data_IF_893321021374
#
_entry.id   IF_893321021374
#
_cell.length_a   1.000
_cell.length_b   1.000
_cell.length_c   1.000
_cell.angle_alpha   90.00
_cell.angle_beta   90.00
_cell.angle_gamma   90.00
#
_symmetry.space_group_name_H-M   'P 1'
#
loop_
_entity.id
_entity.type
_entity.pdbx_description
1 polymer ?
2 non-polymer ?
3 water ?
#
# COMPACT_ATOMS: atom_id res chain seq x y z
N UNK A 3 18.99 -0.44 17.42
CA UNK A 3 17.85 0.44 17.52
C UNK A 3 17.41 0.62 18.99
N UNK A 4 16.79 1.79 19.26
CA UNK A 4 16.12 2.01 20.53
C UNK A 4 15.11 0.88 20.78
N UNK A 5 14.71 0.65 22.03
CA UNK A 5 13.62 -0.27 22.34
C UNK A 5 12.32 0.32 21.85
N UNK A 6 11.42 -0.50 21.24
CA UNK A 6 10.07 0.03 20.97
C UNK A 6 9.40 0.49 22.23
N UNK A 7 8.57 1.49 22.11
CA UNK A 7 7.87 2.08 23.24
C UNK A 7 6.38 1.69 23.26
N UNK A 8 6.02 0.69 24.04
CA UNK A 8 4.67 0.23 24.04
C UNK A 8 3.68 1.21 24.65
N UNK A 9 4.12 1.94 25.68
CA UNK A 9 3.24 2.96 26.28
C UNK A 9 2.92 4.04 25.22
N UNK A 10 3.95 4.42 24.47
CA UNK A 10 3.77 5.38 23.35
C UNK A 10 2.83 4.79 22.32
N UNK A 11 3.03 3.51 21.92
CA UNK A 11 2.12 2.91 20.97
C UNK A 11 0.68 2.90 21.47
N UNK A 12 0.50 2.55 22.76
CA UNK A 12 -0.85 2.52 23.35
C UNK A 12 -1.47 3.91 23.23
N UNK A 13 -0.70 4.96 23.50
CA UNK A 13 -1.26 6.32 23.42
C UNK A 13 -1.60 6.67 21.99
N UNK A 14 -0.84 6.22 20.99
CA UNK A 14 -1.18 6.52 19.60
C UNK A 14 -2.56 5.90 19.28
N UNK A 15 -2.72 4.60 19.66
CA UNK A 15 -4.01 3.98 19.35
C UNK A 15 -5.14 4.68 20.06
N UNK A 16 -4.95 5.04 21.31
CA UNK A 16 -6.01 5.70 22.08
C UNK A 16 -6.36 7.03 21.46
N UNK A 17 -5.34 7.78 21.01
CA UNK A 17 -5.62 9.03 20.31
C UNK A 17 -6.39 8.77 19.04
N UNK A 18 -6.02 7.78 18.25
CA UNK A 18 -6.73 7.49 17.00
C UNK A 18 -8.21 7.19 17.27
N UNK A 19 -8.52 6.43 18.32
CA UNK A 19 -9.93 6.20 18.68
C UNK A 19 -10.61 7.52 19.02
N UNK A 20 -9.93 8.40 19.79
CA UNK A 20 -10.54 9.67 20.18
C UNK A 20 -10.81 10.56 18.98
N UNK A 21 -10.14 10.31 17.87
CA UNK A 21 -10.27 11.10 16.68
C UNK A 21 -11.24 10.49 15.67
N UNK A 22 -11.78 9.31 15.94
CA UNK A 22 -12.80 8.76 15.08
C UNK A 22 -12.50 7.39 14.51
N UNK A 23 -11.38 6.76 14.83
CA UNK A 23 -11.15 5.40 14.33
C UNK A 23 -11.98 4.44 15.24
N UNK A 24 -12.82 3.57 14.68
CA UNK A 24 -13.46 2.57 15.57
C UNK A 24 -12.48 1.66 16.28
N UNK A 25 -11.42 1.30 15.59
CA UNK A 25 -10.41 0.41 16.07
C UNK A 25 -9.06 0.82 15.49
N UNK A 26 -8.01 0.44 16.21
CA UNK A 26 -6.63 0.74 15.76
C UNK A 26 -5.73 -0.30 16.38
N UNK A 27 -4.70 -0.70 15.64
CA UNK A 27 -3.85 -1.78 16.19
C UNK A 27 -2.48 -1.65 15.52
N UNK A 28 -1.49 -2.33 16.09
CA UNK A 28 -0.10 -2.30 15.64
C UNK A 28 0.61 -3.56 16.09
N UNK A 29 1.46 -4.09 15.19
CA UNK A 29 2.36 -5.16 15.52
C UNK A 29 3.75 -4.75 15.11
N UNK A 30 4.70 -5.02 16.00
CA UNK A 30 6.12 -4.85 15.74
C UNK A 30 6.79 -6.22 15.86
N UNK A 31 7.61 -6.56 14.86
CA UNK A 31 8.52 -7.69 14.96
C UNK A 31 9.89 -7.08 15.19
N UNK A 32 10.33 -7.09 16.44
CA UNK A 32 11.63 -6.52 16.81
C UNK A 32 12.67 -7.62 16.88
N UNK A 33 13.22 -8.01 15.74
CA UNK A 33 14.25 -8.99 15.67
C UNK A 33 13.87 -10.27 16.46
N UNK A 34 12.64 -10.74 16.28
CA UNK A 34 12.21 -11.95 16.95
C UNK A 34 11.46 -11.79 18.26
N UNK A 35 11.29 -10.55 18.74
CA UNK A 35 10.45 -10.28 19.92
C UNK A 35 9.26 -9.50 19.41
N UNK A 36 8.05 -9.96 19.70
CA UNK A 36 6.87 -9.36 19.17
C UNK A 36 6.28 -8.34 20.13
N UNK A 37 5.81 -7.25 19.57
CA UNK A 37 4.97 -6.30 20.29
C UNK A 37 3.63 -6.22 19.57
N UNK A 38 2.53 -6.25 20.32
CA UNK A 38 1.22 -6.26 19.68
C UNK A 38 0.22 -5.57 20.58
N UNK A 39 -0.46 -4.57 20.01
CA UNK A 39 -1.45 -3.80 20.75
C UNK A 39 -2.63 -3.52 19.82
N UNK A 40 -3.82 -3.43 20.43
CA UNK A 40 -5.03 -3.11 19.69
C UNK A 40 -6.00 -2.42 20.64
N UNK A 41 -6.80 -1.52 20.14
CA UNK A 41 -7.87 -0.93 20.92
C UNK A 41 -9.08 -0.72 20.05
N UNK A 42 -10.26 -0.93 20.66
CA UNK A 42 -11.50 -0.65 19.95
C UNK A 42 -12.01 -1.85 19.18
N UNK A 43 -12.82 -1.51 18.16
CA UNK A 43 -13.70 -2.52 17.56
C UNK A 43 -13.39 -2.74 16.10
N UNK A 44 -13.46 -4.03 15.73
CA UNK A 44 -13.42 -4.47 14.34
C UNK A 44 -14.76 -4.20 13.64
N UNK A 45 -15.87 -4.34 14.40
CA UNK A 45 -17.20 -4.13 13.82
C UNK A 45 -17.89 -3.27 14.89
N UNK A 46 -18.18 -2.03 14.49
CA UNK A 46 -18.76 -1.08 15.44
C UNK A 46 -20.22 -1.33 15.71
N UNK A 47 -20.91 -2.05 14.84
CA UNK A 47 -22.34 -2.33 15.07
C UNK A 47 -22.51 -3.52 15.97
N UNK A 48 -21.67 -4.55 15.84
CA UNK A 48 -21.75 -5.69 16.73
C UNK A 48 -20.92 -5.53 17.98
N UNK A 49 -19.94 -4.61 17.97
CA UNK A 49 -19.01 -4.44 19.08
C UNK A 49 -17.87 -5.39 19.12
N UNK A 50 -17.70 -6.27 18.16
CA UNK A 50 -16.60 -7.21 18.17
C UNK A 50 -15.26 -6.49 18.19
N UNK A 51 -14.41 -6.85 19.14
CA UNK A 51 -13.15 -6.15 19.33
C UNK A 51 -12.19 -6.41 18.19
N UNK A 52 -11.39 -5.39 17.85
CA UNK A 52 -10.31 -5.54 16.88
C UNK A 52 -9.13 -6.23 17.53
N UNK A 53 -8.41 -6.99 16.73
CA UNK A 53 -7.20 -7.70 17.18
C UNK A 53 -6.17 -7.59 16.08
N UNK A 54 -4.91 -7.86 16.50
CA UNK A 54 -3.84 -7.80 15.48
C UNK A 54 -3.84 -8.98 14.54
N UNK A 55 -4.67 -10.00 14.71
CA UNK A 55 -4.78 -11.06 13.74
C UNK A 55 -5.90 -10.80 12.71
N UNK A 56 -6.68 -9.72 12.86
CA UNK A 56 -7.74 -9.44 11.90
C UNK A 56 -7.16 -9.07 10.55
N UNK A 57 -7.69 -9.68 9.50
CA UNK A 57 -7.31 -9.33 8.15
C UNK A 57 -7.90 -7.98 7.78
N UNK A 58 -7.28 -7.29 6.81
CA UNK A 58 -7.73 -5.97 6.40
C UNK A 58 -7.22 -5.66 4.99
N UNK A 59 -7.79 -4.62 4.39
CA UNK A 59 -7.38 -4.16 3.05
C UNK A 59 -6.20 -3.17 3.21
N UNK A 60 -5.07 -3.54 2.54
CA UNK A 60 -3.81 -2.79 2.71
C UNK A 60 -3.67 -1.60 1.76
N UNK A 61 -4.62 -1.42 0.84
CA UNK A 61 -4.54 -0.30 -0.06
C UNK A 61 -3.24 -0.29 -0.84
N UNK A 62 -2.62 0.90 -0.96
CA UNK A 62 -1.47 1.12 -1.80
C UNK A 62 -0.21 0.39 -1.35
N UNK A 63 -0.21 -0.28 -0.20
CA UNK A 63 0.88 -1.20 0.11
C UNK A 63 0.98 -2.25 -1.00
N UNK A 64 -0.13 -2.52 -1.68
CA UNK A 64 -0.14 -3.39 -2.85
C UNK A 64 0.95 -3.02 -3.84
N UNK A 65 1.26 -1.72 -4.02
CA UNK A 65 2.26 -1.34 -5.00
C UNK A 65 3.61 -1.99 -4.74
N UNK A 66 3.98 -2.21 -3.45
CA UNK A 66 5.25 -2.85 -3.17
C UNK A 66 5.26 -4.33 -3.62
N UNK A 67 4.09 -5.00 -3.49
CA UNK A 67 3.96 -6.36 -4.04
C UNK A 67 4.10 -6.38 -5.55
N UNK A 68 3.43 -5.43 -6.23
CA UNK A 68 3.58 -5.30 -7.67
C UNK A 68 5.02 -5.03 -8.06
N UNK A 69 5.68 -4.11 -7.35
CA UNK A 69 7.06 -3.80 -7.67
C UNK A 69 8.00 -4.98 -7.49
N UNK A 70 7.78 -5.81 -6.43
CA UNK A 70 8.61 -6.99 -6.29
C UNK A 70 8.46 -7.92 -7.48
N UNK A 71 7.22 -8.14 -7.92
CA UNK A 71 7.04 -9.02 -9.08
C UNK A 71 7.78 -8.46 -10.28
N UNK A 72 7.58 -7.14 -10.57
CA UNK A 72 8.28 -6.52 -11.70
C UNK A 72 9.80 -6.63 -11.61
N UNK A 73 10.34 -6.44 -10.42
CA UNK A 73 11.81 -6.47 -10.27
C UNK A 73 12.32 -7.90 -10.42
N UNK A 74 11.54 -8.92 -10.00
CA UNK A 74 11.93 -10.29 -10.36
C UNK A 74 11.91 -10.48 -11.86
N UNK A 75 10.95 -9.91 -12.58
CA UNK A 75 10.95 -10.02 -14.03
C UNK A 75 12.18 -9.34 -14.63
N UNK A 76 12.65 -8.25 -14.04
CA UNK A 76 13.92 -7.63 -14.49
C UNK A 76 15.05 -8.61 -14.26
N UNK A 77 15.10 -9.24 -13.09
CA UNK A 77 16.13 -10.24 -12.84
C UNK A 77 16.09 -11.36 -13.87
N UNK A 78 14.90 -11.72 -14.32
CA UNK A 78 14.76 -12.81 -15.28
C UNK A 78 15.02 -12.37 -16.70
N UNK A 79 15.30 -11.09 -16.94
CA UNK A 79 15.59 -10.62 -18.29
C UNK A 79 14.37 -10.34 -19.13
N UNK A 80 13.16 -10.29 -18.51
CA UNK A 80 11.92 -10.13 -19.22
C UNK A 80 11.44 -8.67 -19.37
N UNK A 81 12.07 -7.81 -18.60
CA UNK A 81 11.75 -6.40 -18.43
C UNK A 81 13.03 -5.61 -18.26
N UNK A 82 13.18 -4.45 -18.92
CA UNK A 82 14.27 -3.53 -18.73
C UNK A 82 13.64 -2.24 -18.15
N UNK A 83 14.14 -1.83 -16.98
CA UNK A 83 13.58 -0.64 -16.33
C UNK A 83 13.67 0.63 -17.15
N UNK A 84 14.69 0.74 -18.04
CA UNK A 84 14.79 1.96 -18.86
C UNK A 84 14.25 1.80 -20.24
N UNK A 85 13.56 0.72 -20.53
CA UNK A 85 12.81 0.62 -21.77
C UNK A 85 11.46 1.32 -21.63
N UNK A 86 10.93 1.71 -22.76
CA UNK A 86 9.59 2.27 -22.91
C UNK A 86 8.51 1.33 -22.40
N UNK A 87 7.49 1.87 -21.73
CA UNK A 87 6.33 1.05 -21.44
C UNK A 87 5.76 0.46 -22.74
N UNK A 88 5.73 1.24 -23.78
CA UNK A 88 5.08 0.80 -25.02
C UNK A 88 5.87 -0.30 -25.71
N UNK A 89 7.13 -0.54 -25.34
CA UNK A 89 7.83 -1.70 -25.89
C UNK A 89 7.09 -2.96 -25.53
N UNK A 90 6.49 -3.01 -24.33
CA UNK A 90 5.85 -4.20 -23.78
C UNK A 90 4.34 -4.18 -23.92
N UNK A 91 3.78 -2.99 -23.93
CA UNK A 91 2.31 -2.83 -24.05
C UNK A 91 2.05 -1.94 -25.23
N UNK A 92 2.11 -2.48 -26.43
CA UNK A 92 2.16 -1.65 -27.64
C UNK A 92 1.01 -0.66 -27.74
N UNK A 93 1.32 0.60 -28.03
CA UNK A 93 0.15 1.50 -28.24
C UNK A 93 -0.49 1.94 -26.95
N UNK A 94 0.00 1.59 -25.75
CA UNK A 94 -0.73 1.92 -24.53
C UNK A 94 -0.74 3.42 -24.24
N UNK A 95 0.44 3.99 -24.27
CA UNK A 95 0.62 5.37 -23.91
C UNK A 95 0.88 6.21 -25.17
N UNK A 96 0.34 7.38 -25.28
CA UNK A 96 0.64 8.21 -26.45
C UNK A 96 2.10 8.61 -26.56
N UNK A 97 2.90 8.64 -25.48
CA UNK A 97 4.32 9.01 -25.49
C UNK A 97 5.12 7.74 -25.27
N UNK A 98 5.74 7.26 -26.36
CA UNK A 98 6.43 5.97 -26.35
C UNK A 98 7.72 6.23 -25.63
N UNK A 99 8.10 7.38 -25.14
CA UNK A 99 9.29 7.69 -24.44
C UNK A 99 9.14 7.47 -22.91
N UNK A 100 7.94 7.33 -22.34
CA UNK A 100 7.73 7.03 -20.89
C UNK A 100 8.28 5.65 -20.62
N UNK A 101 9.16 5.54 -19.64
CA UNK A 101 9.83 4.29 -19.31
C UNK A 101 9.23 3.62 -18.09
N UNK A 102 9.58 2.33 -17.96
CA UNK A 102 9.10 1.53 -16.79
C UNK A 102 9.60 2.13 -15.48
N UNK A 103 10.86 2.55 -15.45
CA UNK A 103 11.39 3.14 -14.23
C UNK A 103 10.62 4.41 -13.85
N UNK A 104 10.29 5.23 -14.85
CA UNK A 104 9.52 6.42 -14.55
C UNK A 104 8.15 6.10 -13.96
N UNK A 105 7.48 5.09 -14.54
CA UNK A 105 6.19 4.64 -13.99
C UNK A 105 6.33 4.19 -12.57
N UNK A 106 7.32 3.33 -12.29
CA UNK A 106 7.40 2.72 -10.95
C UNK A 106 7.82 3.70 -9.86
N UNK A 107 8.38 4.86 -10.23
CA UNK A 107 8.80 5.88 -9.27
C UNK A 107 7.86 7.11 -9.31
N UNK A 108 6.71 7.00 -10.00
CA UNK A 108 5.77 8.12 -10.06
C UNK A 108 6.39 9.38 -10.67
N UNK A 109 7.18 9.18 -11.72
CA UNK A 109 7.73 10.31 -12.50
C UNK A 109 7.22 10.30 -13.91
N UNK A 110 6.21 9.54 -14.26
CA UNK A 110 5.77 9.41 -15.63
C UNK A 110 4.91 10.57 -16.14
N UNK A 111 4.31 11.34 -15.24
CA UNK A 111 3.33 12.35 -15.60
C UNK A 111 1.94 11.84 -15.80
N UNK A 112 1.66 10.52 -15.70
CA UNK A 112 0.31 10.05 -15.98
C UNK A 112 -0.66 10.55 -14.91
N UNK A 113 -1.76 11.10 -15.37
CA UNK A 113 -2.76 11.67 -14.45
C UNK A 113 -3.40 10.55 -13.61
N UNK A 114 -3.64 10.90 -12.33
CA UNK A 114 -4.29 9.93 -11.40
C UNK A 114 -5.80 10.01 -11.56
N UNK A 115 -6.39 9.04 -12.25
CA UNK A 115 -7.84 8.98 -12.53
C UNK A 115 -8.66 8.96 -11.23
N UNK A 116 -8.07 8.52 -10.11
CA UNK A 116 -8.88 8.47 -8.89
C UNK A 116 -9.24 9.87 -8.42
N UNK A 117 -8.57 10.92 -8.86
CA UNK A 117 -8.98 12.28 -8.55
C UNK A 117 -10.32 12.64 -9.20
N UNK A 118 -10.73 11.92 -10.23
CA UNK A 118 -12.10 12.10 -10.77
C UNK A 118 -13.03 11.38 -9.79
N UNK A 119 -12.68 10.11 -9.52
CA UNK A 119 -13.58 9.17 -8.90
C UNK A 119 -13.99 9.65 -7.52
N UNK A 120 -13.05 10.19 -6.73
CA UNK A 120 -13.31 10.40 -5.31
C UNK A 120 -13.35 11.89 -4.93
N UNK A 121 -13.67 12.76 -5.85
CA UNK A 121 -13.90 14.17 -5.48
C UNK A 121 -14.88 14.35 -4.33
N UNK A 122 -15.90 13.55 -4.30
CA UNK A 122 -16.79 13.44 -3.15
C UNK A 122 -16.62 12.06 -2.58
N UNK A 123 -16.34 11.98 -1.28
CA UNK A 123 -15.87 10.72 -0.71
C UNK A 123 -16.92 9.60 -0.76
N UNK A 124 -18.07 9.80 -0.13
CA UNK A 124 -19.02 8.69 -0.04
C UNK A 124 -19.69 8.45 -1.37
N UNK A 125 -20.11 9.48 -2.11
CA UNK A 125 -20.66 9.23 -3.45
C UNK A 125 -19.67 8.50 -4.33
N UNK A 126 -18.41 8.87 -4.29
CA UNK A 126 -17.40 8.21 -5.12
C UNK A 126 -17.22 6.76 -4.76
N UNK A 127 -17.22 6.48 -3.46
CA UNK A 127 -17.14 5.07 -3.03
C UNK A 127 -18.38 4.32 -3.52
N UNK A 128 -19.57 4.90 -3.37
CA UNK A 128 -20.77 4.21 -3.81
C UNK A 128 -20.74 3.99 -5.33
N UNK A 129 -20.08 4.87 -6.06
CA UNK A 129 -19.97 4.70 -7.51
C UNK A 129 -19.12 3.50 -7.89
N UNK A 130 -17.97 3.36 -7.24
CA UNK A 130 -16.99 2.37 -7.69
C UNK A 130 -17.11 1.04 -6.96
N UNK A 131 -17.75 0.96 -5.81
CA UNK A 131 -17.53 -0.19 -4.93
C UNK A 131 -17.90 -1.51 -5.54
N UNK A 132 -18.94 -1.51 -6.40
CA UNK A 132 -19.44 -2.73 -7.03
C UNK A 132 -19.16 -2.74 -8.52
N UNK A 133 -18.24 -1.95 -8.99
CA UNK A 133 -17.86 -1.94 -10.41
C UNK A 133 -16.65 -2.81 -10.64
N UNK A 134 -16.61 -3.43 -11.80
CA UNK A 134 -15.46 -4.17 -12.28
C UNK A 134 -14.90 -3.41 -13.49
N UNK A 135 -13.62 -3.04 -13.41
CA UNK A 135 -12.91 -2.35 -14.49
C UNK A 135 -11.89 -3.30 -15.08
N UNK A 136 -11.63 -3.14 -16.37
CA UNK A 136 -10.40 -3.74 -16.91
C UNK A 136 -9.23 -2.83 -16.62
N UNK A 137 -8.00 -3.36 -16.73
CA UNK A 137 -6.82 -2.54 -16.67
C UNK A 137 -6.88 -1.39 -17.69
N UNK A 138 -7.26 -1.74 -18.92
CA UNK A 138 -7.33 -0.75 -19.99
C UNK A 138 -8.36 0.33 -19.67
N UNK A 139 -9.49 -0.05 -19.04
CA UNK A 139 -10.45 0.98 -18.70
C UNK A 139 -9.83 2.08 -17.87
N UNK A 140 -9.02 1.68 -16.87
CA UNK A 140 -8.40 2.66 -15.96
C UNK A 140 -7.36 3.51 -16.69
N UNK A 141 -6.55 2.86 -17.54
CA UNK A 141 -5.64 3.68 -18.35
C UNK A 141 -6.35 4.70 -19.20
N UNK A 142 -7.43 4.28 -19.85
CA UNK A 142 -8.20 5.23 -20.68
C UNK A 142 -8.69 6.37 -19.82
N UNK A 143 -9.16 6.11 -18.60
CA UNK A 143 -9.61 7.22 -17.73
C UNK A 143 -8.48 8.19 -17.48
N UNK A 144 -7.27 7.69 -17.18
CA UNK A 144 -6.15 8.60 -17.00
C UNK A 144 -5.86 9.44 -18.23
N UNK A 145 -5.88 8.78 -19.38
CA UNK A 145 -5.44 9.44 -20.64
C UNK A 145 -6.44 10.46 -21.14
N UNK A 146 -7.62 10.54 -20.53
CA UNK A 146 -8.50 11.66 -20.81
C UNK A 146 -7.88 13.00 -20.41
N UNK A 147 -6.93 12.98 -19.50
CA UNK A 147 -6.19 14.14 -19.08
C UNK A 147 -4.80 14.12 -19.73
N UNK A 148 -4.26 15.27 -20.00
CA UNK A 148 -2.87 15.30 -20.43
C UNK A 148 -1.98 14.96 -19.26
N UNK A 149 -0.75 14.62 -19.61
CA UNK A 149 0.21 14.39 -18.54
C UNK A 149 0.45 15.67 -17.74
N UNK A 150 0.90 15.46 -16.49
CA UNK A 150 1.09 16.62 -15.61
C UNK A 150 2.52 17.16 -15.66
N UNK A 151 3.44 16.45 -16.31
CA UNK A 151 4.85 16.83 -16.39
C UNK A 151 5.48 15.98 -17.50
N UNK A 152 6.64 16.45 -17.99
CA UNK A 152 7.36 15.66 -18.99
C UNK A 152 7.82 14.32 -18.43
N UNK A 153 8.03 13.29 -19.24
CA UNK A 153 8.49 11.99 -18.68
C UNK A 153 9.73 12.17 -17.85
N UNK A 154 9.69 11.62 -16.65
CA UNK A 154 10.77 11.63 -15.75
C UNK A 154 10.93 12.88 -14.96
N UNK A 155 10.19 13.95 -15.31
CA UNK A 155 10.63 15.28 -14.85
C UNK A 155 10.27 15.65 -13.45
N UNK A 156 9.27 14.99 -12.85
CA UNK A 156 8.71 15.41 -11.56
C UNK A 156 8.05 14.23 -10.85
N UNK A 157 8.15 14.18 -9.54
CA UNK A 157 7.42 13.21 -8.71
C UNK A 157 5.96 13.67 -8.60
N UNK A 158 5.04 12.76 -8.96
CA UNK A 158 3.61 13.03 -8.78
C UNK A 158 2.94 11.68 -8.60
N UNK A 159 2.61 11.33 -7.35
CA UNK A 159 2.07 10.02 -7.08
C UNK A 159 0.82 9.78 -7.95
N UNK A 160 0.74 8.66 -8.61
CA UNK A 160 -0.41 8.37 -9.41
C UNK A 160 -0.72 6.89 -9.41
N UNK A 161 -1.94 6.53 -9.02
CA UNK A 161 -2.39 5.13 -9.06
C UNK A 161 -2.23 4.55 -10.47
N UNK A 162 -2.37 5.38 -11.50
CA UNK A 162 -2.27 4.89 -12.86
C UNK A 162 -0.95 4.17 -13.09
N UNK A 163 0.12 4.62 -12.46
CA UNK A 163 1.40 3.97 -12.67
C UNK A 163 1.39 2.48 -12.29
N UNK A 164 0.64 2.15 -11.21
CA UNK A 164 0.61 0.74 -10.80
C UNK A 164 -0.57 -0.04 -11.43
N UNK A 165 -1.48 0.62 -12.13
CA UNK A 165 -2.30 -0.05 -13.13
C UNK A 165 -1.41 -0.51 -14.29
N UNK A 166 -0.56 0.39 -14.80
CA UNK A 166 0.45 -0.04 -15.80
C UNK A 166 1.24 -1.22 -15.27
N UNK A 167 1.68 -1.15 -14.02
CA UNK A 167 2.46 -2.27 -13.45
C UNK A 167 1.74 -3.58 -13.58
N UNK A 168 0.45 -3.64 -13.23
CA UNK A 168 -0.27 -4.88 -13.33
C UNK A 168 -0.42 -5.37 -14.75
N UNK A 169 -0.65 -4.44 -15.67
CA UNK A 169 -0.70 -4.80 -17.10
C UNK A 169 0.61 -5.39 -17.58
N UNK A 170 1.71 -4.82 -17.12
CA UNK A 170 3.02 -5.35 -17.48
C UNK A 170 3.21 -6.75 -16.96
N UNK A 171 2.81 -6.94 -15.67
CA UNK A 171 2.97 -8.28 -15.09
C UNK A 171 2.17 -9.30 -15.90
N UNK A 172 0.92 -9.00 -16.19
CA UNK A 172 0.07 -9.97 -16.84
C UNK A 172 0.53 -10.24 -18.26
N UNK A 173 0.95 -9.21 -19.00
CA UNK A 173 1.38 -9.38 -20.36
C UNK A 173 2.63 -10.26 -20.40
N UNK A 174 3.62 -9.90 -19.57
CA UNK A 174 4.95 -10.52 -19.69
C UNK A 174 4.94 -11.98 -19.18
N UNK A 175 4.05 -12.29 -18.27
CA UNK A 175 4.01 -13.60 -17.63
C UNK A 175 2.93 -14.49 -18.25
N UNK A 176 1.93 -13.92 -18.90
CA UNK A 176 0.80 -14.72 -19.36
C UNK A 176 -0.07 -15.18 -18.22
N UNK A 177 0.09 -14.67 -17.02
CA UNK A 177 -0.67 -15.09 -15.86
C UNK A 177 -1.38 -13.88 -15.22
N UNK A 178 -2.36 -14.18 -14.37
CA UNK A 178 -2.97 -13.09 -13.62
C UNK A 178 -2.06 -12.55 -12.54
N UNK A 179 -2.29 -11.32 -12.10
CA UNK A 179 -1.48 -10.79 -11.01
C UNK A 179 -1.73 -11.67 -9.77
N UNK A 180 -2.92 -12.20 -9.54
CA UNK A 180 -3.11 -13.04 -8.37
C UNK A 180 -2.18 -14.24 -8.39
N UNK A 181 -2.06 -14.88 -9.55
CA UNK A 181 -1.17 -16.03 -9.67
C UNK A 181 0.27 -15.64 -9.40
N UNK A 182 0.69 -14.51 -9.97
CA UNK A 182 2.10 -14.09 -9.79
C UNK A 182 2.37 -13.69 -8.35
N UNK A 183 1.45 -12.97 -7.71
CA UNK A 183 1.64 -12.68 -6.29
C UNK A 183 1.76 -13.97 -5.49
N UNK A 184 0.86 -14.90 -5.79
CA UNK A 184 0.83 -16.16 -5.03
C UNK A 184 2.13 -16.89 -5.15
N UNK A 185 2.59 -17.08 -6.39
CA UNK A 185 3.73 -17.97 -6.66
C UNK A 185 5.03 -17.28 -6.27
N UNK A 186 5.15 -15.97 -6.41
CA UNK A 186 6.43 -15.28 -6.23
C UNK A 186 6.58 -14.73 -4.84
N UNK A 187 5.46 -14.53 -4.12
CA UNK A 187 5.50 -13.86 -2.83
C UNK A 187 4.73 -14.60 -1.74
N UNK A 188 3.42 -14.78 -1.94
CA UNK A 188 2.61 -15.28 -0.82
C UNK A 188 2.99 -16.70 -0.41
N UNK A 189 3.14 -17.59 -1.39
CA UNK A 189 3.53 -18.96 -1.07
C UNK A 189 4.96 -19.02 -0.54
N UNK A 190 5.97 -18.50 -1.18
CA UNK A 190 7.35 -18.62 -0.69
C UNK A 190 7.53 -18.04 0.71
N UNK A 191 6.81 -16.98 1.08
CA UNK A 191 6.93 -16.37 2.39
C UNK A 191 5.88 -16.92 3.37
N UNK A 192 5.05 -17.86 2.93
CA UNK A 192 4.00 -18.45 3.80
C UNK A 192 3.10 -17.38 4.39
N UNK A 193 2.62 -16.47 3.58
CA UNK A 193 1.75 -15.39 4.01
C UNK A 193 0.29 -15.88 4.01
N UNK A 194 -0.03 -16.61 5.11
CA UNK A 194 -1.30 -17.31 5.19
C UNK A 194 -2.52 -16.41 5.39
N UNK A 195 -2.28 -15.13 5.66
CA UNK A 195 -3.38 -14.18 5.81
C UNK A 195 -3.47 -13.22 4.64
N UNK A 196 -2.72 -13.49 3.55
CA UNK A 196 -2.58 -12.52 2.47
C UNK A 196 -3.23 -13.09 1.21
N UNK A 197 -4.05 -12.24 0.56
CA UNK A 197 -4.88 -12.64 -0.54
C UNK A 197 -5.00 -11.53 -1.56
N UNK A 198 -5.29 -11.95 -2.78
CA UNK A 198 -5.70 -11.04 -3.87
C UNK A 198 -6.86 -11.75 -4.54
N UNK A 199 -8.05 -11.25 -4.27
CA UNK A 199 -9.32 -11.95 -4.64
C UNK A 199 -10.12 -11.17 -5.65
N UNK A 200 -9.62 -10.07 -6.14
CA UNK A 200 -10.31 -9.21 -7.08
C UNK A 200 -10.94 -10.04 -8.20
N UNK A 201 -12.21 -9.79 -8.54
CA UNK A 201 -13.08 -8.74 -8.04
C UNK A 201 -14.01 -9.13 -6.89
N UNK A 202 -13.71 -10.23 -6.20
CA UNK A 202 -14.55 -10.59 -5.06
C UNK A 202 -14.53 -9.52 -4.02
N UNK A 203 -15.71 -9.31 -3.37
CA UNK A 203 -15.91 -8.30 -2.34
C UNK A 203 -15.75 -8.83 -0.92
N UNK A 204 -15.71 -10.15 -0.76
CA UNK A 204 -15.58 -10.78 0.54
C UNK A 204 -14.13 -10.73 1.01
N UNK A 205 -13.93 -10.43 2.27
CA UNK A 205 -12.62 -10.57 2.88
C UNK A 205 -12.59 -11.93 3.55
N UNK A 206 -11.71 -12.86 3.09
CA UNK A 206 -11.74 -14.21 3.69
C UNK A 206 -11.36 -14.19 5.17
N UNK A 207 -12.04 -14.99 5.96
CA UNK A 207 -11.76 -15.16 7.37
C UNK A 207 -12.05 -13.94 8.20
N UNK A 208 -11.61 -14.02 9.45
CA UNK A 208 -11.94 -12.95 10.42
C UNK A 208 -11.22 -11.66 10.04
N UNK A 209 -11.94 -10.57 9.96
CA UNK A 209 -11.38 -9.34 9.48
C UNK A 209 -11.90 -8.16 10.24
N UNK A 210 -11.14 -7.05 10.19
CA UNK A 210 -11.67 -5.76 10.59
C UNK A 210 -12.62 -5.26 9.49
N UNK A 211 -13.77 -4.73 9.91
CA UNK A 211 -14.58 -3.99 8.97
C UNK A 211 -13.98 -2.59 8.80
N UNK A 212 -14.24 -2.00 7.65
CA UNK A 212 -13.75 -0.65 7.33
C UNK A 212 -14.87 0.34 7.44
N UNK A 213 -14.55 1.54 7.98
CA UNK A 213 -15.55 2.55 8.19
C UNK A 213 -15.12 3.86 7.54
N UNK A 214 -15.78 4.19 6.44
CA UNK A 214 -15.46 5.39 5.69
C UNK A 214 -16.06 6.59 6.37
N UNK A 215 -15.26 7.63 6.63
CA UNK A 215 -15.75 8.85 7.24
C UNK A 215 -16.34 9.74 6.17
N UNK A 216 -17.57 10.22 6.33
CA UNK A 216 -18.15 11.08 5.31
C UNK A 216 -17.51 12.44 5.30
N UNK A 217 -17.70 13.18 4.21
CA UNK A 217 -17.18 14.54 4.12
C UNK A 217 -17.85 15.50 5.09
N UNK A 218 -19.09 15.25 5.47
CA UNK A 218 -19.80 16.07 6.43
C UNK A 218 -19.25 15.81 7.84
N UNK A 219 -18.69 16.84 8.50
CA UNK A 219 -18.17 16.59 9.86
C UNK A 219 -19.25 16.07 10.74
N UNK A 220 -18.91 15.06 11.54
CA UNK A 220 -19.88 14.44 12.44
C UNK A 220 -20.84 13.47 11.79
N UNK A 221 -20.75 13.28 10.47
CA UNK A 221 -21.75 12.39 9.79
C UNK A 221 -21.46 10.95 10.16
N UNK A 222 -22.55 10.17 9.95
CA UNK A 222 -22.50 8.75 10.32
C UNK A 222 -21.51 8.00 9.44
N UNK A 223 -20.75 7.10 10.06
CA UNK A 223 -19.79 6.30 9.33
C UNK A 223 -20.49 5.30 8.39
N UNK A 224 -19.82 5.05 7.27
CA UNK A 224 -20.30 4.12 6.24
C UNK A 224 -19.47 2.84 6.28
N UNK A 225 -20.11 1.68 6.36
CA UNK A 225 -19.36 0.41 6.31
C UNK A 225 -18.88 0.23 4.87
N UNK A 226 -17.57 0.30 4.66
CA UNK A 226 -16.96 0.20 3.36
C UNK A 226 -16.18 -1.10 3.19
N UNK A 227 -16.39 -2.07 4.08
CA UNK A 227 -15.63 -3.31 4.08
C UNK A 227 -15.59 -4.04 2.74
N UNK A 228 -16.78 -4.22 2.17
CA UNK A 228 -16.94 -5.12 1.02
C UNK A 228 -17.03 -4.34 -0.26
N UNK A 229 -15.98 -4.40 -1.06
CA UNK A 229 -15.93 -3.69 -2.35
C UNK A 229 -14.99 -4.48 -3.25
N UNK A 230 -15.08 -4.21 -4.55
CA UNK A 230 -14.24 -4.97 -5.48
C UNK A 230 -12.80 -4.47 -5.47
N UNK A 231 -12.57 -3.20 -5.14
CA UNK A 231 -11.28 -2.53 -5.28
C UNK A 231 -10.78 -2.62 -6.73
N UNK A 232 -11.73 -2.73 -7.67
CA UNK A 232 -11.37 -2.89 -9.09
C UNK A 232 -10.82 -1.60 -9.67
N UNK A 233 -11.11 -0.46 -9.02
CA UNK A 233 -10.53 0.82 -9.40
C UNK A 233 -9.04 0.89 -9.10
N UNK A 234 -8.50 -0.06 -8.34
CA UNK A 234 -7.06 -0.04 -8.00
C UNK A 234 -6.32 -1.28 -8.46
N UNK A 235 -6.85 -2.49 -8.19
CA UNK A 235 -6.23 -3.73 -8.65
C UNK A 235 -4.79 -3.79 -8.19
N UNK A 236 -3.81 -3.87 -9.08
CA UNK A 236 -2.40 -3.97 -8.75
C UNK A 236 -1.82 -2.71 -8.14
N UNK A 237 -2.60 -1.63 -8.00
CA UNK A 237 -2.25 -0.45 -7.24
C UNK A 237 -2.81 -0.49 -5.83
N UNK A 238 -3.75 -1.41 -5.48
CA UNK A 238 -4.40 -1.31 -4.19
C UNK A 238 -5.24 -2.44 -3.63
N UNK A 239 -5.37 -3.62 -4.26
CA UNK A 239 -6.42 -4.57 -3.81
C UNK A 239 -5.92 -5.71 -2.93
N UNK A 240 -4.66 -5.75 -2.47
CA UNK A 240 -4.25 -6.87 -1.57
C UNK A 240 -4.94 -6.76 -0.21
N UNK A 241 -5.22 -7.94 0.34
CA UNK A 241 -5.70 -8.18 1.70
C UNK A 241 -4.57 -8.80 2.49
N UNK A 242 -4.31 -8.37 3.72
CA UNK A 242 -3.24 -8.98 4.48
C UNK A 242 -3.52 -8.82 5.97
N UNK A 243 -2.46 -9.05 6.76
CA UNK A 243 -2.49 -8.92 8.21
C UNK A 243 -1.21 -8.20 8.66
N UNK A 244 -1.22 -7.76 9.92
CA UNK A 244 -0.02 -7.12 10.45
C UNK A 244 1.17 -8.07 10.42
N UNK A 245 0.95 -9.33 10.80
CA UNK A 245 2.08 -10.25 10.77
C UNK A 245 2.63 -10.44 9.40
N UNK A 246 1.73 -10.62 8.40
CA UNK A 246 2.21 -10.87 7.05
C UNK A 246 2.88 -9.65 6.42
N UNK A 247 2.38 -8.46 6.66
CA UNK A 247 3.10 -7.28 6.10
C UNK A 247 4.47 -7.14 6.77
N UNK A 248 4.57 -7.41 8.04
CA UNK A 248 5.87 -7.43 8.71
C UNK A 248 6.81 -8.44 8.05
N UNK A 249 6.32 -9.65 7.82
CA UNK A 249 7.12 -10.69 7.17
C UNK A 249 7.57 -10.23 5.81
N UNK A 250 6.65 -9.67 5.01
CA UNK A 250 6.96 -9.21 3.68
C UNK A 250 8.04 -8.15 3.63
N UNK A 251 7.87 -7.05 4.40
CA UNK A 251 8.85 -5.99 4.29
C UNK A 251 10.16 -6.40 4.94
N UNK A 252 10.17 -7.24 5.94
CA UNK A 252 11.40 -7.78 6.49
C UNK A 252 12.14 -8.63 5.46
N UNK A 253 11.42 -9.43 4.70
CA UNK A 253 12.03 -10.24 3.64
C UNK A 253 12.57 -9.34 2.51
N UNK A 254 11.82 -8.29 2.16
CA UNK A 254 12.29 -7.39 1.12
C UNK A 254 13.61 -6.77 1.50
N UNK A 255 13.61 -6.11 2.69
CA UNK A 255 14.76 -5.29 3.06
C UNK A 255 15.97 -6.14 3.35
N UNK A 256 15.76 -7.39 3.81
CA UNK A 256 16.88 -8.28 4.14
C UNK A 256 17.38 -9.00 2.88
N UNK A 257 16.83 -8.75 1.69
CA UNK A 257 17.40 -9.20 0.47
C UNK A 257 16.89 -10.53 -0.02
N UNK A 258 15.70 -10.97 0.42
CA UNK A 258 15.21 -12.27 0.07
C UNK A 258 14.33 -12.35 -1.18
N UNK A 259 13.96 -11.20 -1.75
CA UNK A 259 12.89 -11.20 -2.75
C UNK A 259 13.35 -10.84 -4.17
N UNK A 260 14.63 -10.55 -4.37
CA UNK A 260 15.15 -10.18 -5.68
C UNK A 260 16.67 -10.11 -5.56
N UNK A 261 17.36 -9.92 -6.69
CA UNK A 261 18.82 -9.70 -6.60
C UNK A 261 19.19 -8.45 -5.87
N UNK A 262 20.44 -8.41 -5.37
CA UNK A 262 20.95 -7.17 -4.77
C UNK A 262 20.89 -6.00 -5.72
N UNK A 263 21.18 -6.20 -6.99
CA UNK A 263 21.16 -5.09 -7.96
C UNK A 263 19.75 -4.53 -8.05
N UNK A 264 18.72 -5.41 -8.12
CA UNK A 264 17.37 -4.88 -8.25
C UNK A 264 16.87 -4.22 -6.96
N UNK A 265 17.27 -4.70 -5.81
CA UNK A 265 16.89 -4.02 -4.56
C UNK A 265 17.53 -2.64 -4.53
N UNK A 266 18.77 -2.52 -5.07
CA UNK A 266 19.41 -1.22 -5.12
C UNK A 266 18.63 -0.25 -5.98
N UNK A 267 18.18 -0.78 -7.15
CA UNK A 267 17.36 0.11 -7.98
C UNK A 267 16.07 0.51 -7.28
N UNK A 268 15.45 -0.43 -6.58
CA UNK A 268 14.21 -0.13 -5.85
C UNK A 268 14.39 0.98 -4.85
N UNK A 269 15.61 1.17 -4.32
CA UNK A 269 15.93 2.13 -3.26
C UNK A 269 16.65 3.35 -3.81
N UNK A 270 16.56 3.63 -5.12
CA UNK A 270 17.08 4.92 -5.61
C UNK A 270 16.00 5.95 -5.40
N UNK A 271 16.18 6.86 -4.48
CA UNK A 271 15.12 7.68 -3.98
C UNK A 271 14.86 8.94 -4.84
N UNK A 272 13.64 9.15 -5.24
CA UNK A 272 13.10 10.41 -5.77
C UNK A 272 12.55 11.18 -4.57
N UNK A 273 12.93 12.45 -4.42
CA UNK A 273 12.42 13.25 -3.33
C UNK A 273 10.94 13.44 -3.38
N UNK A 274 10.29 13.18 -2.27
CA UNK A 274 8.86 13.41 -2.08
C UNK A 274 8.66 14.71 -1.30
N UNK A 275 9.33 14.82 -0.16
CA UNK A 275 9.32 16.03 0.68
C UNK A 275 10.61 15.98 1.47
N UNK A 276 10.75 16.89 2.41
CA UNK A 276 12.01 16.99 3.11
C UNK A 276 12.28 15.81 4.03
N UNK A 277 11.31 14.93 4.31
CA UNK A 277 11.56 13.78 5.16
C UNK A 277 11.17 12.47 4.48
N UNK A 278 10.99 12.48 3.16
CA UNK A 278 10.47 11.30 2.48
C UNK A 278 11.02 11.19 1.07
N UNK A 279 11.16 9.92 0.65
CA UNK A 279 11.50 9.57 -0.70
C UNK A 279 10.61 8.49 -1.25
N UNK A 280 10.68 8.31 -2.57
CA UNK A 280 9.98 7.19 -3.24
C UNK A 280 10.97 6.52 -4.17
N UNK A 281 11.02 5.20 -4.11
CA UNK A 281 11.95 4.41 -4.92
C UNK A 281 11.20 3.85 -6.10
N UNK A 282 11.13 2.52 -6.19
CA UNK A 282 10.31 1.82 -7.17
C UNK A 282 9.25 1.05 -6.37
N UNK A 283 8.06 1.62 -6.28
CA UNK A 283 7.00 1.03 -5.45
C UNK A 283 7.37 0.87 -4.01
N UNK A 284 8.08 1.85 -3.44
CA UNK A 284 8.61 1.75 -2.11
C UNK A 284 8.78 3.17 -1.57
N UNK A 285 8.41 3.39 -0.32
CA UNK A 285 8.60 4.69 0.35
C UNK A 285 9.73 4.62 1.36
N UNK A 286 10.41 5.76 1.53
CA UNK A 286 11.32 6.01 2.62
C UNK A 286 10.75 7.12 3.49
N UNK A 287 10.67 6.89 4.80
CA UNK A 287 10.30 7.94 5.75
C UNK A 287 11.45 8.16 6.75
N UNK A 288 11.79 9.41 6.92
CA UNK A 288 12.90 9.79 7.84
C UNK A 288 12.30 10.20 9.17
N UNK A 289 12.67 9.46 10.23
CA UNK A 289 12.06 9.69 11.55
C UNK A 289 12.83 10.70 12.36
N UNK A 290 12.21 11.20 13.40
CA UNK A 290 12.78 12.32 14.20
C UNK A 290 14.10 11.98 14.83
N UNK A 291 14.38 10.73 15.12
CA UNK A 291 15.59 10.33 15.79
C UNK A 291 16.73 9.96 14.86
N UNK A 292 16.56 10.29 13.58
CA UNK A 292 17.64 10.10 12.58
C UNK A 292 17.69 8.66 12.04
N UNK A 293 16.62 7.92 12.16
CA UNK A 293 16.41 6.58 11.57
C UNK A 293 15.56 6.76 10.32
N UNK A 294 15.88 6.15 9.21
CA UNK A 294 14.94 6.01 8.06
C UNK A 294 14.37 4.60 8.06
N UNK A 295 13.10 4.53 7.63
CA UNK A 295 12.40 3.24 7.51
C UNK A 295 11.78 3.18 6.12
N UNK A 296 11.43 1.96 5.71
CA UNK A 296 11.22 1.64 4.31
C UNK A 296 9.96 0.76 4.18
N UNK A 297 9.07 1.10 3.28
CA UNK A 297 7.84 0.29 3.17
C UNK A 297 6.81 1.06 2.40
N UNK A 298 5.56 1.04 2.89
CA UNK A 298 4.55 1.77 2.16
C UNK A 298 3.36 2.03 3.08
N UNK A 299 2.63 3.08 2.76
CA UNK A 299 1.34 3.41 3.34
C UNK A 299 0.21 2.95 2.42
N UNK A 300 -0.98 2.84 3.01
CA UNK A 300 -2.20 2.54 2.25
C UNK A 300 -3.35 3.36 2.78
N UNK A 301 -4.17 3.87 1.86
CA UNK A 301 -5.46 4.42 2.13
C UNK A 301 -6.42 3.77 1.14
N UNK A 302 -7.36 3.00 1.67
CA UNK A 302 -8.45 2.44 0.87
C UNK A 302 -9.69 2.66 1.73
N UNK A 303 -10.88 2.71 1.17
CA UNK A 303 -11.99 3.20 1.97
C UNK A 303 -12.21 2.35 3.23
N UNK A 304 -12.14 3.05 4.36
CA UNK A 304 -12.26 2.43 5.64
C UNK A 304 -10.99 1.90 6.31
N UNK A 305 -9.82 2.03 5.66
CA UNK A 305 -8.61 1.44 6.20
C UNK A 305 -7.38 2.30 5.91
N UNK A 306 -6.66 2.69 6.95
CA UNK A 306 -5.37 3.32 6.86
C UNK A 306 -4.30 2.36 7.37
N UNK A 307 -3.28 2.11 6.53
CA UNK A 307 -2.18 1.20 6.82
C UNK A 307 -0.84 1.90 6.78
N UNK A 308 0.02 1.57 7.73
CA UNK A 308 1.44 1.88 7.64
C UNK A 308 2.20 0.56 7.77
N UNK A 309 3.15 0.28 6.89
CA UNK A 309 3.94 -0.95 6.98
C UNK A 309 5.36 -0.60 6.58
N UNK A 310 6.26 -0.61 7.56
CA UNK A 310 7.64 -0.15 7.36
C UNK A 310 8.62 -1.02 8.10
N UNK A 311 9.83 -1.12 7.54
CA UNK A 311 10.89 -1.91 8.15
C UNK A 311 12.18 -1.09 8.19
N UNK A 312 13.07 -1.49 9.10
CA UNK A 312 14.41 -0.91 9.09
C UNK A 312 15.20 -1.37 7.87
N UNK A 313 16.33 -0.69 7.62
CA UNK A 313 17.11 -0.93 6.39
C UNK A 313 17.51 -2.39 6.22
N UNK A 314 17.81 -3.08 7.34
CA UNK A 314 18.23 -4.49 7.24
C UNK A 314 17.07 -5.45 7.46
N UNK A 315 15.83 -4.94 7.57
CA UNK A 315 14.68 -5.78 7.76
C UNK A 315 14.49 -6.38 9.16
N UNK A 316 15.40 -6.08 10.09
CA UNK A 316 15.29 -6.78 11.35
C UNK A 316 14.21 -6.27 12.25
N UNK A 317 13.74 -5.02 12.08
CA UNK A 317 12.56 -4.56 12.81
C UNK A 317 11.54 -4.13 11.78
N UNK A 318 10.31 -4.60 11.93
CA UNK A 318 9.21 -4.20 11.05
C UNK A 318 7.99 -3.89 11.89
N UNK A 319 7.20 -2.96 11.38
CA UNK A 319 6.03 -2.45 12.05
C UNK A 319 4.88 -2.32 11.08
N UNK A 320 3.71 -2.80 11.42
CA UNK A 320 2.51 -2.60 10.66
C UNK A 320 1.42 -2.09 11.59
N UNK A 321 0.80 -0.98 11.21
CA UNK A 321 -0.27 -0.38 11.98
C UNK A 321 -1.48 -0.17 11.06
N UNK A 322 -2.66 -0.31 11.63
CA UNK A 322 -3.95 -0.26 10.92
C UNK A 322 -4.93 0.48 11.78
N UNK A 323 -5.64 1.43 11.19
CA UNK A 323 -6.85 1.99 11.78
C UNK A 323 -7.98 1.72 10.79
N UNK A 324 -9.12 1.25 11.28
CA UNK A 324 -10.23 0.92 10.36
C UNK A 324 -11.19 2.07 10.14
N UNK A 325 -10.59 3.24 9.81
CA UNK A 325 -11.33 4.31 9.16
C UNK A 325 -10.47 4.88 8.05
N UNK A 326 -11.11 5.71 7.24
CA UNK A 326 -10.36 6.57 6.31
C UNK A 326 -11.15 7.84 6.10
N UNK A 327 -10.64 8.70 5.19
CA UNK A 327 -11.11 10.08 5.05
C UNK A 327 -11.17 10.78 6.39
N UNK A 328 -10.08 10.61 7.15
CA UNK A 328 -9.96 11.21 8.49
C UNK A 328 -8.52 11.56 8.68
N UNK A 329 -8.13 12.76 8.28
CA UNK A 329 -6.72 13.17 8.25
C UNK A 329 -6.11 13.11 9.64
N UNK A 330 -6.88 13.47 10.63
CA UNK A 330 -6.31 13.40 11.98
C UNK A 330 -5.87 11.99 12.33
N UNK A 331 -6.72 10.99 12.04
CA UNK A 331 -6.35 9.60 12.28
C UNK A 331 -5.14 9.19 11.48
N UNK A 332 -5.09 9.56 10.20
CA UNK A 332 -3.97 9.23 9.34
C UNK A 332 -2.68 9.76 9.95
N UNK A 333 -2.70 11.04 10.36
CA UNK A 333 -1.47 11.66 10.94
C UNK A 333 -1.15 10.99 12.27
N UNK A 334 -2.14 10.71 13.09
CA UNK A 334 -1.85 10.02 14.36
C UNK A 334 -1.20 8.71 14.17
N UNK A 335 -1.72 7.91 13.22
CA UNK A 335 -1.21 6.54 13.06
C UNK A 335 0.26 6.56 12.60
N UNK A 336 0.72 7.64 11.92
CA UNK A 336 2.14 7.72 11.58
C UNK A 336 3.02 7.68 12.79
N UNK A 337 2.54 8.14 13.93
CA UNK A 337 3.29 8.19 15.17
C UNK A 337 3.70 6.80 15.61
N UNK A 338 3.00 5.73 15.18
CA UNK A 338 3.44 4.37 15.52
C UNK A 338 4.89 4.15 15.07
N UNK A 339 5.31 4.78 13.97
CA UNK A 339 6.68 4.55 13.49
C UNK A 339 7.67 5.18 14.45
N UNK A 340 7.34 6.38 14.97
CA UNK A 340 8.21 7.00 15.96
C UNK A 340 8.31 6.14 17.20
N UNK A 341 7.15 5.70 17.77
CA UNK A 341 7.24 4.92 18.99
C UNK A 341 7.93 3.58 18.78
N UNK A 342 7.72 2.94 17.63
CA UNK A 342 8.27 1.60 17.41
C UNK A 342 9.74 1.60 17.08
N UNK A 343 10.24 2.65 16.37
CA UNK A 343 11.61 2.71 15.95
C UNK A 343 12.46 3.64 16.82
N UNK A 344 11.95 4.82 17.15
CA UNK A 344 12.69 5.77 17.95
C UNK A 344 12.53 5.54 19.45
N UNK A 345 11.47 4.90 19.90
CA UNK A 345 11.31 4.58 21.29
C UNK A 345 10.95 5.74 22.17
N UNK A 346 11.09 5.52 23.49
CA UNK A 346 10.72 6.60 24.43
C UNK A 346 11.68 7.75 24.28
N UNK A 347 11.13 8.96 24.30
CA UNK A 347 11.95 10.17 24.31
C UNK A 347 12.87 10.11 25.56
X LIG B 1 -3.12 7.91 -2.39
X LIG B 1 -2.10 8.09 -0.88
X LIG B 1 -1.56 6.69 -0.44
X LIG B 1 -1.67 5.92 -1.64
X LIG B 1 -2.58 6.22 -2.71
X LIG B 1 -3.66 5.11 -2.76
X LIG B 1 -3.11 3.97 -1.96
X LIG B 1 -4.94 5.43 -2.17
X LIG B 1 -5.82 6.18 -2.88
X LIG B 1 -5.59 6.55 -4.01
X LIG B 1 -6.99 6.66 -2.08
X LIG B 1 -8.34 6.43 -2.72
X LIG B 1 -9.43 7.28 -2.10
X LIG B 1 -9.46 7.10 -0.57
X LIG B 1 -10.61 7.87 0.10
X LIG B 1 -10.63 7.52 1.56
X LIG B 1 -11.15 6.47 1.89
X LIG B 1 -9.98 8.33 2.39
X LIG B 1 -10.49 9.29 -0.18
X LIG B 1 -11.49 10.03 -0.70
X LIG B 1 -12.57 9.61 -1.00
X LIG B 1 -11.15 11.47 -0.87
X LIG B 1 -12.37 12.25 -1.17
X LIG B 1 -0.77 8.82 -1.24
X LIG B 1 -2.82 8.87 0.19
X LIG B 1 -0.15 6.33 0.23
X LIG B 1 0.81 6.02 -0.54
X LIG B 1 0.00 6.88 1.31
X LIG B 1 -3.40 3.62 -0.87
#
# INVERSE_FOLDING_TARGET
ADLPAPDDTGLQAVLHTALSQGAPGAMVRVDDNGTIHQLSEGVADRATGRAITTTDRFRVGSVTKSFSAVVLLQLVDEGKLDLDASVNTYLPGLLPDDRITVRQVMSHRSGLYDYTNDMFAQTVPGFESVRNKVFSYQDLITLSLKHGVTNAPGAAYSYSNTNFVVAGMLIEKLTGHSVATEYQNRIFTPLNLTDTFYVHPDTVIPGTHANGYLTPDEAGGALVDSTEQTVSWAQSAGAVISSTQDLDTFFSALMSGQLMSAAQLAQMQQWTTVNSTQGYGLGLRRRDLSCGISVYGHTGTVQGYYTYAFASKDGKRSVTALANTSNNVNVLNTMARTLESAFCGKPTT
HE0 S1 C2 C3 N4 C5 C6 C7 N8 C9 O10 C11 C12 C13 C14 C15 C16 O17 O18 N19 C20 O21 C22 N23 C24 C25 C26 O27 O28 O29
#
